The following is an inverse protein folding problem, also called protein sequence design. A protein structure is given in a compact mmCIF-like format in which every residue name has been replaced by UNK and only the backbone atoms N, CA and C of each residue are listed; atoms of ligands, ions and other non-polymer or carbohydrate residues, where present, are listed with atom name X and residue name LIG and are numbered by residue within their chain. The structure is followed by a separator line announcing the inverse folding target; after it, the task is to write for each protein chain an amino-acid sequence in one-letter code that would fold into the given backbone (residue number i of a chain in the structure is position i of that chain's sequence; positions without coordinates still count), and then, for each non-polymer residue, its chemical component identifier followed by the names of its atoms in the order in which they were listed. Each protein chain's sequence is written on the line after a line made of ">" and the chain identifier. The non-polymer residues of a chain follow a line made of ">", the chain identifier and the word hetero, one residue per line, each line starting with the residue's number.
data_IF_800475473428
#
_entry.id   IF_800475473428
#
_cell.length_a   1.000
_cell.length_b   1.000
_cell.length_c   1.000
_cell.angle_alpha   90.00
_cell.angle_beta   90.00
_cell.angle_gamma   90.00
#
_symmetry.space_group_name_H-M   'P 1'
#
loop_
_entity.id
_entity.type
_entity.pdbx_description
1 polymer ?
2 non-polymer ?
3 water ?
#
# COMPACT_ATOMS: atom_id res chain seq x y z
C UNK A 1 6.41 -14.37 -13.99
N UNK A 2 5.49 -14.40 -14.94
CA UNK A 2 5.02 -13.18 -15.60
C UNK A 2 3.63 -12.73 -15.16
N UNK A 3 2.59 -13.47 -15.54
CA UNK A 3 1.18 -13.04 -15.40
C UNK A 3 0.58 -12.90 -13.96
N UNK A 4 0.85 -13.86 -13.07
CA UNK A 4 0.68 -13.71 -11.62
C UNK A 4 1.49 -12.52 -11.18
N UNK A 5 2.65 -12.36 -11.82
CA UNK A 5 3.53 -11.25 -11.52
C UNK A 5 3.05 -9.96 -12.18
N UNK A 6 1.91 -10.03 -12.85
CA UNK A 6 1.26 -8.86 -13.42
C UNK A 6 -0.14 -8.62 -12.84
N UNK A 7 -0.44 -9.23 -11.69
CA UNK A 7 -1.81 -9.19 -11.15
C UNK A 7 -2.07 -8.17 -10.06
N UNK A 8 -3.32 -8.03 -9.67
CA UNK A 8 -3.73 -7.13 -8.60
C UNK A 8 -4.14 -7.95 -7.39
N UNK A 9 -3.52 -7.66 -6.26
CA UNK A 9 -3.66 -8.47 -5.05
C UNK A 9 -4.83 -7.95 -4.26
N UNK A 10 -4.86 -6.64 -4.07
CA UNK A 10 -5.94 -5.93 -3.39
C UNK A 10 -6.01 -4.53 -3.98
N UNK A 11 -7.23 -4.04 -4.15
CA UNK A 11 -7.45 -2.63 -4.45
C UNK A 11 -8.64 -2.12 -3.64
N UNK A 12 -8.73 -0.81 -3.50
CA UNK A 12 -9.78 -0.22 -2.72
C UNK A 12 -9.30 1.09 -2.17
N UNK A 13 -10.21 1.78 -1.48
CA UNK A 13 -9.95 3.12 -0.96
C UNK A 13 -9.37 3.04 0.44
N UNK A 14 -8.50 3.98 0.74
CA UNK A 14 -8.09 4.20 2.12
C UNK A 14 -7.79 5.68 2.37
N UNK A 15 -7.58 6.03 3.64
CA UNK A 15 -7.14 7.37 3.99
C UNK A 15 -5.65 7.38 4.06
N UNK A 16 -5.04 8.38 3.46
CA UNK A 16 -3.59 8.50 3.51
C UNK A 16 -3.25 9.80 4.21
N UNK A 17 -2.51 9.71 5.31
CA UNK A 17 -2.07 10.89 6.06
C UNK A 17 -0.87 11.58 5.43
N UNK A 18 -0.87 12.91 5.45
CA UNK A 18 0.31 13.69 5.10
C UNK A 18 1.51 13.35 5.96
N UNK A 19 2.70 13.38 5.35
CA UNK A 19 3.98 13.26 6.08
C UNK A 19 4.12 14.32 7.16
N UNK A 20 3.79 15.56 6.79
CA UNK A 20 4.06 16.74 7.60
C UNK A 20 2.77 17.46 7.99
N UNK A 21 1.88 17.61 7.01
CA UNK A 21 0.57 18.24 7.18
C UNK A 21 -0.39 17.11 7.49
N UNK A 22 -0.74 17.01 8.78
CA UNK A 22 -1.30 15.78 9.33
C UNK A 22 -2.79 15.63 9.04
N UNK A 23 -3.12 15.56 7.76
CA UNK A 23 -4.50 15.45 7.33
C UNK A 23 -4.70 14.15 6.57
N UNK A 24 -5.82 13.48 6.81
CA UNK A 24 -6.17 12.28 6.08
C UNK A 24 -6.71 12.71 4.72
N UNK A 25 -6.25 12.05 3.66
CA UNK A 25 -6.72 12.31 2.29
C UNK A 25 -7.13 11.02 1.55
N UNK A 26 -8.19 11.09 0.72
CA UNK A 26 -8.68 9.87 0.05
C UNK A 26 -7.75 9.42 -1.09
N UNK A 27 -7.46 8.13 -1.15
CA UNK A 27 -6.71 7.57 -2.25
C UNK A 27 -7.26 6.18 -2.61
N UNK A 28 -7.43 5.94 -3.91
CA UNK A 28 -7.70 4.60 -4.43
C UNK A 28 -6.34 3.95 -4.72
N UNK A 29 -6.06 2.85 -4.04
CA UNK A 29 -4.79 2.15 -4.16
C UNK A 29 -4.93 0.78 -4.79
N UNK A 30 -3.83 0.31 -5.39
CA UNK A 30 -3.73 -1.01 -5.99
C UNK A 30 -2.46 -1.66 -5.47
N UNK A 31 -2.60 -2.85 -4.90
CA UNK A 31 -1.49 -3.65 -4.49
C UNK A 31 -1.18 -4.64 -5.60
N UNK A 32 0.02 -4.50 -6.17
CA UNK A 32 0.45 -5.34 -7.28
C UNK A 32 1.35 -6.45 -6.77
N UNK A 33 1.18 -7.61 -7.40
CA UNK A 33 2.02 -8.79 -7.21
C UNK A 33 3.51 -8.53 -7.26
N UNK A 34 3.90 -7.62 -8.16
CA UNK A 34 5.29 -7.23 -8.36
C UNK A 34 5.79 -6.33 -7.24
N UNK A 35 4.90 -5.93 -6.34
CA UNK A 35 5.31 -5.19 -5.17
C UNK A 35 5.07 -3.70 -5.20
N UNK A 36 4.64 -3.16 -6.33
CA UNK A 36 4.34 -1.74 -6.36
C UNK A 36 2.99 -1.50 -5.70
N UNK A 37 2.83 -0.31 -5.15
CA UNK A 37 1.64 0.15 -4.46
C UNK A 37 1.39 1.52 -5.13
N UNK A 38 0.39 1.59 -6.00
CA UNK A 38 0.06 2.82 -6.73
C UNK A 38 -1.25 3.36 -6.21
N UNK A 39 -1.29 4.67 -6.07
CA UNK A 39 -2.43 5.36 -5.50
C UNK A 39 -2.92 6.47 -6.40
N UNK A 40 -4.20 6.79 -6.23
CA UNK A 40 -4.91 7.75 -7.08
C UNK A 40 -5.89 8.64 -6.32
N UNK A 41 -6.09 9.83 -6.88
CA UNK A 41 -7.06 10.82 -6.47
C UNK A 41 -8.50 10.25 -6.49
N UNK A 42 -8.84 9.61 -7.62
CA UNK A 42 -10.11 8.91 -7.84
C UNK A 42 -9.80 7.48 -8.21
N UNK A 43 -10.80 6.61 -8.11
CA UNK A 43 -10.71 5.28 -8.68
C UNK A 43 -10.47 5.37 -10.19
N UNK A 44 -9.32 4.88 -10.66
CA UNK A 44 -8.92 4.98 -12.06
C UNK A 44 -9.96 4.35 -12.99
N UNK A 45 -10.60 5.22 -13.78
CA UNK A 45 -11.76 4.87 -14.58
C UNK A 45 -11.40 3.77 -15.57
N UNK A 46 -10.99 4.17 -16.77
CA UNK A 46 -10.62 3.21 -17.79
C UNK A 46 -9.22 2.67 -17.50
N UNK A 47 -8.59 2.08 -18.52
CA UNK A 47 -7.15 1.77 -18.47
C UNK A 47 -6.30 3.05 -18.59
N UNK A 48 -6.77 4.02 -19.38
CA UNK A 48 -5.97 5.21 -19.68
C UNK A 48 -5.67 6.08 -18.48
N UNK A 49 -6.59 6.09 -17.50
CA UNK A 49 -6.44 6.88 -16.27
C UNK A 49 -5.39 6.30 -15.32
N UNK A 50 -5.24 4.97 -15.38
CA UNK A 50 -4.29 4.20 -14.57
C UNK A 50 -2.85 4.63 -14.80
N UNK A 51 -2.66 5.43 -15.84
CA UNK A 51 -1.35 5.77 -16.34
C UNK A 51 -0.88 7.13 -15.84
N UNK A 52 -1.62 7.71 -14.89
CA UNK A 52 -1.25 9.00 -14.27
C UNK A 52 -1.45 8.98 -12.75
N UNK A 53 -0.64 8.18 -12.04
CA UNK A 53 -0.92 7.92 -10.63
C UNK A 53 -0.51 9.07 -9.74
N UNK A 54 -0.92 9.02 -8.48
CA UNK A 54 -0.61 10.08 -7.55
C UNK A 54 0.51 9.63 -6.63
N UNK A 55 0.51 8.35 -6.31
CA UNK A 55 1.47 7.74 -5.39
C UNK A 55 2.11 6.50 -6.02
N UNK A 56 3.36 6.21 -5.67
CA UNK A 56 4.12 5.13 -6.28
C UNK A 56 5.24 4.66 -5.42
N UNK A 57 5.07 3.56 -4.70
CA UNK A 57 6.24 2.99 -4.01
C UNK A 57 6.29 1.47 -4.01
N UNK A 58 7.44 0.95 -3.59
CA UNK A 58 7.69 -0.47 -3.51
C UNK A 58 7.31 -0.92 -2.12
N UNK A 59 6.66 -2.07 -2.03
CA UNK A 59 6.35 -2.64 -0.72
C UNK A 59 6.81 -4.11 -0.58
N UNK A 60 7.79 -4.51 -1.40
CA UNK A 60 8.55 -5.73 -1.14
C UNK A 60 9.67 -5.25 -0.26
N UNK A 61 9.90 -5.90 0.87
CA UNK A 61 10.79 -5.32 1.91
C UNK A 61 10.11 -4.15 2.64
N UNK A 62 9.24 -4.47 3.59
CA UNK A 62 8.55 -3.45 4.37
C UNK A 62 8.16 -3.96 5.75
N UNK A 63 7.81 -3.03 6.63
CA UNK A 63 7.25 -3.35 7.92
C UNK A 63 5.84 -2.86 7.99
N UNK A 64 4.97 -3.73 8.48
CA UNK A 64 3.56 -3.43 8.63
C UNK A 64 3.28 -3.24 10.11
N UNK A 65 2.85 -2.04 10.44
CA UNK A 65 2.66 -1.66 11.82
C UNK A 65 1.25 -1.14 11.95
N UNK A 66 0.63 -1.44 13.08
CA UNK A 66 -0.73 -1.00 13.33
C UNK A 66 -0.72 -0.07 14.54
N UNK A 67 -1.50 1.00 14.48
CA UNK A 67 -1.57 1.99 15.56
C UNK A 67 -3.01 2.45 15.81
N UNK A 68 -3.24 3.02 16.99
CA UNK A 68 -4.58 3.47 17.42
C UNK A 68 -4.61 4.96 17.62
N UNK A 69 -3.55 5.63 17.17
CA UNK A 69 -3.45 7.08 17.21
C UNK A 69 -2.99 7.56 15.85
N UNK A 70 -3.61 8.64 15.33
CA UNK A 70 -4.57 9.55 15.99
C UNK A 70 -6.01 9.07 15.81
N UNK A 71 -6.13 7.95 15.10
CA UNK A 71 -7.38 7.33 14.74
C UNK A 71 -7.21 5.83 14.93
N UNK A 72 -8.22 5.17 15.50
CA UNK A 72 -8.21 3.71 15.51
C UNK A 72 -8.20 3.17 14.07
N UNK A 73 -7.64 1.97 13.88
CA UNK A 73 -7.52 1.32 12.57
C UNK A 73 -6.56 2.05 11.64
N UNK A 74 -5.56 2.67 12.26
CA UNK A 74 -4.45 3.22 11.52
C UNK A 74 -3.39 2.15 11.29
N UNK A 75 -2.74 2.21 10.13
CA UNK A 75 -1.53 1.45 9.96
C UNK A 75 -0.42 2.23 9.25
N UNK A 76 0.82 1.81 9.52
CA UNK A 76 2.01 2.40 8.94
C UNK A 76 2.79 1.36 8.13
N UNK A 77 3.20 1.76 6.94
CA UNK A 77 4.01 0.95 6.04
C UNK A 77 5.41 1.57 5.96
N UNK A 78 6.42 0.80 6.35
CA UNK A 78 7.77 1.30 6.29
C UNK A 78 8.53 0.46 5.29
N UNK A 79 8.81 1.01 4.12
CA UNK A 79 9.40 0.16 3.10
C UNK A 79 10.64 0.69 2.43
N UNK A 80 11.60 -0.21 2.27
CA UNK A 80 12.86 0.11 1.62
C UNK A 80 12.66 0.52 0.15
N UNK A 81 13.35 1.59 -0.23
CA UNK A 81 13.14 2.30 -1.49
C UNK A 81 14.46 2.67 -2.22
N UNK A 82 15.32 1.68 -2.49
CA UNK A 82 16.69 1.90 -3.09
C UNK A 82 17.82 2.06 -2.08
N UNK A 83 17.88 3.16 -1.32
CA UNK A 83 18.83 3.21 -0.19
C UNK A 83 18.20 3.74 1.09
N UNK A 84 17.02 4.33 0.95
CA UNK A 84 16.30 4.92 2.07
C UNK A 84 14.99 4.19 2.26
N UNK A 85 14.38 4.40 3.42
CA UNK A 85 13.06 3.90 3.71
C UNK A 85 12.06 5.03 3.48
N UNK A 86 10.85 4.68 3.03
CA UNK A 86 9.71 5.60 3.14
C UNK A 86 8.70 5.07 4.18
N UNK A 87 8.20 5.94 5.04
CA UNK A 87 7.12 5.51 5.92
C UNK A 87 5.84 6.18 5.49
N UNK A 88 4.80 5.39 5.30
CA UNK A 88 3.47 5.95 5.02
C UNK A 88 2.38 5.46 5.97
N UNK A 89 1.55 6.40 6.39
CA UNK A 89 0.52 6.16 7.38
C UNK A 89 -0.80 6.17 6.64
N UNK A 90 -1.65 5.19 6.95
CA UNK A 90 -2.96 4.99 6.31
C UNK A 90 -4.06 4.74 7.34
N UNK A 91 -5.31 4.88 6.93
CA UNK A 91 -6.42 4.58 7.83
C UNK A 91 -7.59 3.94 7.08
N UNK A 92 -8.25 3.00 7.76
CA UNK A 92 -9.47 2.32 7.26
C UNK A 92 -10.56 2.29 8.36
N UNK A 93 -11.79 1.89 8.03
CA UNK A 93 -12.88 2.07 9.00
C UNK A 93 -12.92 1.01 10.11
N UNK A 94 -12.47 -0.21 9.81
CA UNK A 94 -12.44 -1.28 10.81
C UNK A 94 -11.06 -1.89 11.01
N UNK A 95 -10.82 -2.49 12.20
CA UNK A 95 -9.52 -3.15 12.32
C UNK A 95 -9.46 -4.35 11.41
N UNK A 96 -10.62 -4.85 10.99
CA UNK A 96 -10.64 -6.04 10.17
C UNK A 96 -10.28 -5.70 8.74
N UNK A 97 -10.72 -4.54 8.27
CA UNK A 97 -10.22 -4.01 7.01
C UNK A 97 -8.69 -3.79 7.12
N UNK A 98 -8.26 -3.15 8.21
CA UNK A 98 -6.84 -2.91 8.43
C UNK A 98 -6.08 -4.19 8.36
N UNK A 99 -6.56 -5.21 9.07
CA UNK A 99 -5.87 -6.50 9.14
C UNK A 99 -5.79 -7.20 7.77
N UNK A 100 -6.80 -6.97 6.92
CA UNK A 100 -6.82 -7.54 5.55
C UNK A 100 -5.80 -6.89 4.60
N UNK A 101 -5.77 -5.56 4.61
CA UNK A 101 -4.79 -4.79 3.88
C UNK A 101 -3.35 -5.13 4.28
N UNK A 102 -3.10 -5.16 5.59
CA UNK A 102 -1.83 -5.50 6.19
C UNK A 102 -1.38 -6.93 5.83
N UNK A 103 -2.29 -7.89 5.90
CA UNK A 103 -1.99 -9.28 5.57
C UNK A 103 -1.75 -9.47 4.07
N UNK A 104 -2.38 -8.63 3.24
CA UNK A 104 -2.21 -8.75 1.81
C UNK A 104 -0.86 -8.19 1.36
N UNK A 105 -0.51 -7.01 1.87
CA UNK A 105 0.81 -6.44 1.63
C UNK A 105 1.86 -7.49 2.00
N UNK A 106 1.78 -8.00 3.22
CA UNK A 106 2.69 -9.03 3.71
C UNK A 106 2.75 -10.27 2.81
N UNK A 107 1.62 -10.63 2.21
CA UNK A 107 1.53 -11.73 1.22
C UNK A 107 2.36 -11.44 -0.04
N UNK A 108 2.31 -10.19 -0.51
CA UNK A 108 3.08 -9.77 -1.68
C UNK A 108 4.58 -9.83 -1.38
N UNK A 109 4.97 -9.35 -0.20
CA UNK A 109 6.38 -9.35 0.21
C UNK A 109 6.94 -10.77 0.41
N UNK A 110 6.19 -11.63 1.08
CA UNK A 110 6.57 -13.04 1.22
C UNK A 110 6.73 -13.74 -0.12
N UNK A 111 5.84 -13.43 -1.05
CA UNK A 111 5.96 -13.94 -2.41
C UNK A 111 7.36 -13.70 -2.96
N UNK A 112 7.85 -12.48 -2.77
CA UNK A 112 9.12 -12.03 -3.35
C UNK A 112 10.36 -12.38 -2.50
N UNK A 113 10.17 -12.46 -1.18
CA UNK A 113 11.22 -12.95 -0.29
C UNK A 113 11.54 -14.42 -0.61
N UNK A 114 10.50 -15.21 -0.86
CA UNK A 114 10.66 -16.60 -1.30
C UNK A 114 11.38 -16.68 -2.67
N UNK A 115 11.13 -15.71 -3.55
CA UNK A 115 11.81 -15.71 -4.87
C UNK A 115 13.29 -15.31 -4.78
N UNK A 116 13.60 -14.34 -3.92
CA UNK A 116 14.98 -13.94 -3.61
C UNK A 116 15.80 -15.07 -2.97
N UNK A 117 15.16 -15.87 -2.11
CA UNK A 117 15.80 -16.99 -1.42
C UNK A 117 16.38 -18.00 -2.41
N UNK A 118 15.59 -18.36 -3.42
CA UNK A 118 15.99 -19.41 -4.35
C UNK A 118 16.82 -18.88 -5.52
N UNK A 119 17.02 -19.74 -6.52
X LIG B 1 3.58 14.92 1.28
X LIG B 1 3.60 15.48 2.58
X LIG B 1 2.33 14.03 1.17
X LIG B 1 2.28 13.12 2.29
X LIG B 1 2.30 13.24 -0.14
X LIG B 1 1.22 12.33 -0.05
X LIG B 1 3.62 12.51 -0.40
X LIG B 1 3.56 11.86 -1.66
X LIG B 1 4.77 13.52 -0.35
X LIG B 1 5.96 12.80 -0.57
X LIG B 1 4.87 14.13 1.04
X LIG B 1 5.97 15.01 1.05
X LIG B 1 2.58 16.71 2.87
X LIG B 1 3.56 18.02 2.84
X LIG B 1 2.29 16.43 4.43
X LIG B 1 1.39 16.80 1.97
X LIG B 1 0.09 12.66 -1.14
X LIG B 1 -0.67 13.94 -0.95
X LIG B 1 1.01 12.68 -2.48
X LIG B 1 -0.85 11.37 -1.16
X LIG B 1 4.16 10.33 -1.77
X LIG B 1 5.65 10.23 -1.94
X LIG B 1 3.38 9.74 -3.05
X LIG B 1 3.57 9.53 -0.51
X LIG B 1 7.12 13.37 -1.55
X LIG B 1 8.20 14.15 -0.90
X LIG B 1 7.57 11.95 -1.97
X LIG B 1 6.50 13.99 -2.90
#
# INVERSE_FOLDING_TARGET
>A
XSMSDVAIVKEGWLHKRGKYIKTWRPRYFLLKNDGTFIGYKERPQDVDQREAPLNNFSVAQCQLMKTERPRPNTFIIRCLQWTTVIERTFHVETPEEREEWTTAIQTVADGLKKQEEEEMDFRSG
>B hetero
1 4IP C1 O1 C2 O2 C3 O3 C4 O4 C5 O5 C6 O6 P1 O1P O2P O3P P3 O4P O5P O6P P4 O7P O8P O9P P5 OPF OPG OPH
#
